data_IF_114266261077
#
_entry.id   IF_114266261077
#
_cell.length_a   1.000
_cell.length_b   1.000
_cell.length_c   1.000
_cell.angle_alpha   90.00
_cell.angle_beta   90.00
_cell.angle_gamma   90.00
#
_symmetry.space_group_name_H-M   'P 1'
#
loop_
_entity.id
_entity.type
_entity.pdbx_description
1 polymer ?
#
# COMPACT_ATOMS: atom_id res chain seq x y z
N UNK A 1 -3.38 -18.15 7.75
CA UNK A 1 -3.63 -17.14 7.20
C UNK A 1 -3.03 -17.13 6.27
N UNK A 2 -3.26 -17.24 4.38
CA UNK A 2 -2.49 -17.45 3.39
C UNK A 2 -1.98 -15.72 3.03
N UNK A 3 -0.49 -15.77 2.99
CA UNK A 3 0.57 -14.74 2.76
C UNK A 3 -0.42 -13.61 1.07
N UNK A 4 -0.99 -12.79 1.32
CA UNK A 4 -1.42 -11.60 0.31
C UNK A 4 -0.04 -11.92 -0.71
N UNK A 5 -0.45 -12.34 -2.10
CA UNK A 5 0.55 -12.63 -3.16
C UNK A 5 0.69 -11.42 -3.83
N UNK A 6 1.96 -11.46 -4.57
CA UNK A 6 2.76 -10.14 -5.39
C UNK A 6 1.83 -10.35 -6.63
N UNK A 7 1.40 -8.96 -6.95
CA UNK A 7 0.12 -8.36 -7.76
C UNK A 7 1.24 -7.07 -9.44
N UNK A 8 1.09 -7.93 -10.34
CA UNK A 8 1.29 -6.75 -11.20
C UNK A 8 1.30 -5.73 -11.25
N UNK A 9 1.91 -4.23 -11.14
CA UNK A 9 0.97 -3.33 -11.21
C UNK A 9 0.40 -2.75 -12.24
N UNK A 10 -0.05 -3.77 -13.78
CA UNK A 10 -1.71 -3.22 -14.39
C UNK A 10 -2.45 -4.04 -13.63
N UNK A 11 -2.46 -5.00 -12.98
CA UNK A 11 -3.47 -6.03 -12.31
C UNK A 11 -3.96 -4.95 -11.41
N UNK A 12 -3.01 -4.47 -10.57
CA UNK A 12 -3.13 -3.56 -8.87
C UNK A 12 -3.99 -2.82 -9.63
N UNK A 13 -3.68 -1.88 -11.00
CA UNK A 13 -3.98 -0.92 -11.09
C UNK A 13 -5.50 -0.99 -11.82
N UNK A 14 -5.70 -2.42 -12.49
CA UNK A 14 -7.57 -1.97 -12.73
C UNK A 14 -8.16 -2.70 -11.44
N UNK A 15 -7.53 -3.15 -10.76
CA UNK A 15 -8.27 -3.32 -8.92
C UNK A 15 -8.37 -2.19 -8.01
N UNK A 16 -7.66 -1.32 -8.34
CA UNK A 16 -7.72 0.27 -7.56
C UNK A 16 -8.88 1.03 -8.59
N UNK A 17 -8.67 0.88 -9.71
CA UNK A 17 -9.96 1.67 -10.58
C UNK A 17 -11.66 1.34 -9.78
N UNK A 18 -11.26 0.14 -9.57
CA UNK A 18 -12.97 -0.26 -9.40
C UNK A 18 -13.39 -0.30 -7.94
N UNK A 19 -12.16 0.17 -7.09
CA UNK A 19 -12.38 0.66 -5.41
C UNK A 19 -13.31 2.25 -5.36
N UNK A 20 -14.03 2.50 -4.82
CA UNK A 20 -14.49 3.61 -4.18
C UNK A 20 -13.46 4.96 -4.11
N UNK A 21 -13.76 5.62 -3.99
CA UNK A 21 -13.16 6.90 -4.23
C UNK A 21 -11.87 7.29 -2.67
N UNK A 22 -12.73 6.59 -1.99
CA UNK A 22 -11.86 6.99 -0.08
C UNK A 22 -10.64 5.56 -0.63
N UNK A 23 -11.65 4.44 -0.73
CA UNK A 23 -10.54 3.51 -0.58
C UNK A 23 -9.75 3.30 -1.48
N UNK A 24 -9.63 4.34 -2.76
CA UNK A 24 -9.00 3.84 -3.64
C UNK A 24 -7.43 4.82 -3.27
N UNK A 25 -7.97 6.40 -2.56
CA UNK A 25 -7.03 7.10 -2.28
C UNK A 25 -6.04 6.40 -1.00
N UNK A 26 -6.72 5.74 0.29
CA UNK A 26 -6.43 5.27 1.06
C UNK A 26 -5.13 4.32 0.55
N UNK A 27 -5.57 3.26 -0.58
CA UNK A 27 -4.37 2.18 -1.02
C UNK A 27 -3.26 3.06 -1.72
N UNK A 28 -3.44 4.05 -2.71
CA UNK A 28 -3.05 5.05 -3.41
C UNK A 28 -1.57 5.52 -2.11
N UNK A 29 -2.17 6.40 -1.31
CA UNK A 29 -1.38 6.97 0.09
C UNK A 29 -0.15 5.32 0.25
N UNK A 30 -1.19 4.64 0.79
CA UNK A 30 -0.25 3.25 1.33
C UNK A 30 0.99 3.04 0.36
N UNK A 31 0.56 2.57 -1.08
CA UNK A 31 1.18 2.75 -2.48
C UNK A 31 2.46 3.40 -2.21
N UNK A 32 2.05 5.23 -2.32
CA UNK A 32 2.97 5.95 -2.50
C UNK A 32 4.10 6.24 -1.25
N UNK A 33 3.03 6.05 -0.13
CA UNK A 33 4.16 6.23 1.19
C UNK A 33 4.68 5.03 2.07
N UNK A 34 4.81 3.76 1.61
CA UNK A 34 4.98 2.65 2.49
C UNK A 34 4.29 2.45 3.21
N UNK A 35 3.23 3.18 4.31
CA UNK A 35 2.30 3.28 5.62
C UNK A 35 1.26 2.04 5.43
N UNK A 36 1.25 1.15 6.85
CA UNK A 36 -0.07 0.48 6.83
C UNK A 36 -1.50 1.10 6.56
N UNK A 37 -2.10 -0.02 6.09
CA UNK A 37 -3.18 0.57 5.56
C UNK A 37 -4.36 1.45 7.09
N UNK A 38 -3.98 0.49 8.34
CA UNK A 38 -4.14 1.56 9.65
C UNK A 38 -3.48 2.93 9.66
N UNK A 39 -2.61 2.98 9.37
CA UNK A 39 -2.06 4.20 9.96
C UNK A 39 -2.37 5.06 8.66
N UNK A 40 -2.55 4.90 7.45
CA UNK A 40 -3.51 5.68 6.56
C UNK A 40 -4.39 6.14 7.15
N UNK A 41 -5.78 5.17 7.44
CA UNK A 41 -7.00 5.51 7.34
C UNK A 41 -6.96 6.29 9.50
N UNK A 42 -5.76 6.24 9.74
CA UNK A 42 -5.79 7.41 11.39
C UNK A 42 -5.51 8.46 10.95
N UNK A 43 -5.25 8.85 9.55
CA UNK A 43 -4.14 10.20 9.75
C UNK A 43 -5.34 11.61 9.95
N UNK A 44 -4.99 12.28 10.43
CA UNK A 44 -6.02 13.48 10.95
C UNK A 44 -6.05 14.47 9.80
N UNK A 45 -7.19 15.20 9.70
CA UNK A 45 -7.08 15.94 8.35
C UNK A 45 -6.29 17.33 9.22
N UNK A 46 -6.23 18.35 10.50
CA UNK A 46 -5.31 19.19 10.71
C UNK A 46 -4.07 18.58 10.65
N UNK A 47 -3.62 17.70 10.36
CA UNK A 47 -1.70 17.57 10.44
C UNK A 47 -1.61 16.94 9.04
N UNK A 48 -2.48 16.84 8.18
CA UNK A 48 -2.71 16.71 6.49
C UNK A 48 -1.50 17.82 5.68
N UNK A 49 -0.86 17.63 5.15
CA UNK A 49 0.56 18.59 4.66
C UNK A 49 1.54 17.69 3.80
N UNK A 50 1.72 18.45 2.73
CA UNK A 50 3.11 17.60 1.90
C UNK A 50 4.34 16.80 2.79
N UNK A 51 4.44 17.61 4.17
CA UNK A 51 5.82 16.96 4.82
C UNK A 51 5.01 17.03 6.13
N UNK A 52 4.56 15.86 6.81
CA UNK A 52 4.17 16.01 7.99
C UNK A 52 5.18 14.50 8.80
N UNK A 53 5.03 14.73 10.38
CA UNK A 53 5.31 13.41 10.66
C UNK A 53 4.47 12.11 11.69
N UNK A 54 4.13 10.80 11.32
CA UNK A 54 2.87 10.07 12.50
C UNK A 54 3.70 9.24 12.99
N UNK A 55 3.29 8.52 14.12
CA UNK A 55 3.33 8.17 14.73
C UNK A 55 2.39 6.72 14.46
N UNK A 56 3.39 5.50 14.32
CA UNK A 56 2.84 4.53 13.19
C UNK A 56 2.30 3.55 14.90
N UNK A 57 1.05 3.07 14.54
CA UNK A 57 0.38 2.62 15.62
C UNK A 57 0.82 1.14 16.36
N UNK A 58 1.30 -0.02 15.00
CA UNK A 58 2.06 -0.97 15.43
C UNK A 58 3.25 -1.03 16.17
N UNK A 59 4.41 0.00 15.89
CA UNK A 59 5.84 0.34 16.40
C UNK A 59 6.04 1.28 16.87
N UNK A 60 5.37 2.00 17.59
CA UNK A 60 5.00 3.33 18.15
C UNK A 60 6.29 4.33 17.63
N UNK A 61 6.66 4.32 16.46
CA UNK A 61 7.61 4.91 16.21
C UNK A 61 6.68 5.95 15.12
N UNK A 62 8.07 7.50 15.25
CA UNK A 62 7.73 8.26 13.82
C UNK A 62 8.33 7.74 12.80
N UNK A 63 7.52 8.68 12.08
CA UNK A 63 7.45 8.58 10.71
C UNK A 63 7.79 9.68 9.74
N UNK A 64 8.90 10.20 9.16
CA UNK A 64 8.33 11.13 8.14
C UNK A 64 7.78 10.83 6.82
N UNK A 65 6.48 11.62 6.39
CA UNK A 65 5.80 11.38 5.01
C UNK A 65 6.05 12.45 4.64
N UNK A 66 5.84 12.01 3.22
CA UNK A 66 5.83 13.23 2.06
C UNK A 66 4.89 12.49 0.80
N UNK A 67 4.39 13.32 0.60
CA UNK A 67 3.05 13.24 -0.49
C UNK A 67 3.35 14.51 -1.55
N UNK A 68 2.74 13.94 -2.60
CA UNK A 68 2.90 14.93 -3.70
C UNK A 68 1.83 15.16 -3.35
N UNK A 69 1.55 16.92 -4.34
CA UNK A 69 0.96 17.97 -4.03
C UNK A 69 -0.24 17.23 -5.08
N UNK A 70 -0.30 16.66 -6.33
CA UNK A 70 -1.70 15.70 -6.40
C UNK A 70 -2.49 14.94 -5.54
N UNK A 71 -1.66 13.90 -4.80
CA UNK A 71 -2.37 13.28 -3.73
C UNK A 71 -2.70 14.27 -2.76
N UNK A 72 -1.74 15.32 -1.95
CA UNK A 72 -2.29 15.96 -1.02
C UNK A 72 -3.65 16.50 -1.33
N UNK A 73 -3.88 17.06 -2.79
CA UNK A 73 -4.83 18.33 -2.97
C UNK A 73 -6.78 16.59 -3.31
N UNK A 74 -6.01 15.86 -3.68
CA UNK A 74 -7.20 14.56 -3.65
C UNK A 74 -7.62 14.13 -2.35
N UNK A 75 -6.89 14.05 -1.61
CA UNK A 75 -7.18 13.82 0.24
C UNK A 75 -7.51 14.94 0.74
N UNK A 76 -7.43 16.06 0.56
CA UNK A 76 -8.13 17.32 0.58
C UNK A 76 -9.39 17.19 0.47
N UNK A 77 -9.64 16.99 -0.67
CA UNK A 77 -11.13 16.85 -1.49
C UNK A 77 -12.37 15.68 -0.85
N UNK A 78 -11.67 15.27 -0.03
CA UNK A 78 -12.14 13.69 0.84
C UNK A 78 -12.09 13.74 1.96
N UNK A 79 -11.15 14.87 2.63
CA UNK A 79 -10.92 14.85 3.74
C UNK A 79 -11.87 15.39 4.60
N UNK A 80 -12.61 14.49 5.70
CA UNK A 80 -13.43 14.45 6.54
C UNK A 80 -13.13 15.90 7.84
N UNK A 81 -13.84 15.74 8.95
CA UNK A 81 -13.41 17.08 10.13
C UNK A 81 -12.65 16.60 10.94
N UNK A 82 -12.42 15.41 11.23
CA UNK A 82 -11.38 14.81 12.03
C UNK A 82 -10.50 13.93 10.95
N UNK A 83 -10.65 13.04 10.36
CA UNK A 83 -10.12 12.11 10.00
C UNK A 83 -10.12 12.48 8.35
N UNK A 84 -8.91 12.07 7.47
CA UNK A 84 -8.49 12.09 6.03
C UNK A 84 -9.84 11.27 5.88
N UNK A 85 -10.24 9.96 6.19
CA UNK A 85 -10.64 9.05 5.89
C UNK A 85 -12.22 8.66 6.78
N UNK A 86 -12.51 9.76 6.78
CA UNK A 86 -13.43 9.57 7.99
C UNK A 86 -14.51 8.17 7.48
N UNK A 87 -15.44 7.63 9.01
CA UNK A 87 -16.16 6.91 8.68
C UNK A 87 -17.41 7.16 8.06
N UNK A 88 -18.17 6.38 7.06
CA UNK A 88 -19.48 7.03 6.34
C UNK A 88 -21.01 6.99 7.53
N UNK A 89 -20.92 6.75 8.46
CA UNK A 89 -21.49 6.76 9.73
C UNK A 89 -21.54 7.54 11.08
N UNK A 90 -20.34 7.51 11.49
CA UNK A 90 -19.96 8.28 12.59
C UNK A 90 -18.59 9.38 12.23
N UNK A 91 -18.27 10.79 12.10
CA UNK A 91 -17.67 11.84 11.88
C UNK A 91 -16.31 11.41 12.99
N UNK A 92 -16.65 10.60 14.06
CA UNK A 92 -15.65 10.74 15.58
C UNK A 92 -14.52 9.52 15.03
N UNK A 93 -14.91 8.35 13.85
CA UNK A 93 -14.26 7.45 13.83
C UNK A 93 -14.03 7.30 12.26
N UNK A 94 -12.45 7.04 12.44
CA UNK A 94 -11.88 6.71 10.53
C UNK A 94 -12.65 5.59 10.19
N UNK A 95 -12.26 5.48 8.89
CA UNK A 95 -12.75 3.97 8.18
C UNK A 95 -12.13 2.91 8.48
N UNK A 96 -12.73 1.62 8.45
CA UNK A 96 -12.22 0.68 9.05
C UNK A 96 -11.40 0.06 8.01
N UNK A 97 -10.13 -0.87 8.29
CA UNK A 97 -9.48 -1.37 7.86
C UNK A 97 -10.30 -2.94 6.74
N UNK A 98 -11.46 -3.10 7.38
CA UNK A 98 -12.14 -4.40 7.43
C UNK A 98 -13.03 -3.74 5.68
N UNK A 99 -13.37 -2.51 5.84
CA UNK A 99 -13.98 -1.91 4.49
C UNK A 99 -13.48 -1.78 3.45
N UNK A 100 -12.08 -1.15 3.78
CA UNK A 100 -11.12 -1.41 2.63
C UNK A 100 -10.94 -2.67 2.22
N UNK A 101 -10.68 -3.42 2.53
CA UNK A 101 -10.59 -5.02 2.65
C UNK A 101 -11.71 -5.81 2.01
N UNK A 102 -12.72 -5.42 1.95
CA UNK A 102 -14.05 -5.72 1.72
C UNK A 102 -14.57 -5.52 0.43
N UNK A 103 -13.86 -3.89 0.10
CA UNK A 103 -13.93 -3.26 -1.37
C UNK A 103 -12.88 -3.88 -2.38
N UNK A 104 -11.77 -4.48 -2.11
CA UNK A 104 -10.81 -4.81 -2.67
C UNK A 104 -11.32 -6.38 -2.91
N UNK A 105 -11.74 -7.05 -2.38
CA UNK A 105 -11.78 -8.27 -2.50
C UNK A 105 -13.76 -7.99 -3.48
N UNK A 106 -14.13 -7.36 -3.20
CA UNK A 106 -15.42 -7.05 -4.47
C UNK A 106 -14.45 -6.61 -5.64
N UNK A 107 -13.42 -6.03 -5.46
CA UNK A 107 -13.18 -5.01 -6.80
C UNK A 107 -11.56 -6.70 -7.42
N UNK A 108 -11.61 -7.45 -6.72
CA UNK A 108 -10.98 -9.30 -7.64
C UNK A 108 -11.54 -9.88 -7.92
N UNK A 109 -13.30 -9.79 -7.21
CA UNK A 109 -14.08 -10.73 -8.31
C UNK A 109 -14.75 -10.49 -9.71
N UNK A 110 -14.86 -8.50 -9.33
CA UNK A 110 -15.29 -8.28 -10.64
C UNK A 110 -14.66 -8.31 -11.99
N UNK A 111 -12.85 -8.13 -11.65
CA UNK A 111 -12.02 -9.29 -12.60
C UNK A 111 -11.47 -10.18 -12.54
N UNK A 112 -11.82 -11.19 -11.60
CA UNK A 112 -11.82 -12.35 -11.77
C UNK A 112 -10.50 -13.01 -11.39
N UNK A 113 -9.42 -11.50 -10.65
CA UNK A 113 -8.23 -12.06 -10.13
C UNK A 113 -8.46 -12.78 -9.61
N UNK A 114 -7.39 -14.35 -9.06
CA UNK A 114 -7.65 -15.72 -8.66
C UNK A 114 -6.11 -15.00 -6.90
N UNK A 115 -5.65 -13.83 -7.92
CA UNK A 115 -4.70 -13.99 -6.47
C UNK A 115 -5.42 -13.16 -5.19
N UNK A 116 -4.13 -13.75 -3.83
CA UNK A 116 -4.79 -13.22 -3.04
C UNK A 116 -4.46 -11.73 -2.54
N UNK A 117 -5.07 -10.72 -3.43
CA UNK A 117 -4.73 -8.94 -3.04
C UNK A 117 -5.34 -8.39 -1.62
N UNK A 118 -4.82 -7.94 -0.88
CA UNK A 118 -5.09 -7.53 0.43
C UNK A 118 -4.82 -5.99 0.92
N UNK A 119 -4.71 -5.17 1.25
CA UNK A 119 -4.31 -3.90 2.36
C UNK A 119 -3.38 -4.18 2.12
N UNK A 120 -2.47 -5.08 2.48
CA UNK A 120 -0.96 -5.30 2.69
C UNK A 120 -0.52 -5.09 1.41
N UNK A 121 -0.69 -5.54 0.15
CA UNK A 121 -0.40 -5.63 -1.29
C UNK A 121 0.41 -3.90 -1.62
N UNK A 122 -0.44 -3.15 -1.24
CA UNK A 122 -0.08 -2.14 -1.92
C UNK A 122 1.60 -1.62 -1.36
N UNK A 123 1.94 -2.00 0.11
CA UNK A 123 3.07 -1.93 1.02
C UNK A 123 4.07 -2.79 0.38
N UNK A 124 3.78 -3.51 -0.13
CA UNK A 124 4.69 -4.82 -0.80
C UNK A 124 4.70 -4.16 -1.84
N UNK A 125 4.48 -3.70 -3.10
CA UNK A 125 4.48 -3.13 -4.23
C UNK A 125 5.79 -1.92 -4.31
N UNK A 126 5.22 -0.73 -2.83
CA UNK A 126 5.96 0.03 -2.39
C UNK A 126 7.86 -0.61 -2.34
N UNK A 127 7.45 -1.80 -1.24
CA UNK A 127 9.04 -2.04 -0.98
C UNK A 127 9.55 -2.94 -2.05
N UNK A 128 9.13 -3.35 -2.83
CA UNK A 128 9.83 -3.92 -4.21
C UNK A 128 10.05 -2.53 -4.88
N UNK A 129 9.68 -1.57 -5.42
CA UNK A 129 9.93 -0.63 -5.84
C UNK A 129 10.88 0.42 -5.26
N UNK A 130 10.63 0.18 -4.23
CA UNK A 130 11.86 1.15 -3.38
C UNK A 130 13.00 0.24 -3.71
N UNK A 131 13.31 -1.35 -3.07
CA UNK A 131 14.43 -1.81 -3.19
C UNK A 131 14.55 -1.83 -5.05
N UNK A 132 13.98 -2.08 -6.07
CA UNK A 132 14.79 -1.98 -7.17
C UNK A 132 15.26 -0.49 -7.31
N UNK A 133 14.70 0.58 -6.80
CA UNK A 133 15.45 1.80 -6.81
C UNK A 133 16.79 1.99 -6.45
N UNK A 134 17.48 1.44 -5.15
CA UNK A 134 17.94 1.62 -4.02
C UNK A 134 18.94 0.46 -4.16
N UNK A 135 18.78 -0.48 -4.30
CA UNK A 135 19.53 -1.95 -4.54
C UNK A 135 19.79 -2.14 -3.02
N UNK A 136 19.37 -1.72 -2.23
CA UNK A 136 19.73 -1.34 -0.66
C UNK A 136 18.28 -2.11 0.35
N UNK A 137 18.62 -3.38 0.61
CA UNK A 137 18.21 -3.79 1.79
C UNK A 137 17.75 -3.25 2.98
N UNK A 138 18.88 -2.53 3.64
CA UNK A 138 19.04 -1.65 4.80
C UNK A 138 18.06 -0.91 4.50
N UNK A 139 18.19 0.00 3.49
CA UNK A 139 17.69 1.42 3.18
C UNK A 139 15.67 1.06 3.16
N UNK A 140 15.41 -0.04 2.71
CA UNK A 140 13.68 -0.23 2.56
C UNK A 140 13.72 -0.90 4.28
N UNK A 141 14.35 -1.62 4.98
CA UNK A 141 14.01 -2.10 6.33
C UNK A 141 13.57 -0.83 6.72
N UNK A 142 14.72 0.61 7.01
CA UNK A 142 14.48 1.65 7.58
C UNK A 142 13.13 2.51 7.12
N UNK A 143 13.04 2.41 5.86
CA UNK A 143 11.48 3.01 5.08
C UNK A 143 10.24 2.58 5.80
N UNK A 144 10.47 1.09 6.27
CA UNK A 144 9.62 0.30 6.44
C UNK A 144 9.37 0.44 8.00
N UNK A 145 10.38 1.07 8.83
CA UNK A 145 10.47 1.20 10.41
C UNK A 145 10.70 -0.22 10.60
N UNK A 146 11.77 -1.03 10.06
CA UNK A 146 12.48 -2.32 10.76
C UNK A 146 11.42 -3.46 10.94
N UNK A 147 10.22 -3.67 9.83
CA UNK A 147 9.39 -4.56 10.08
C UNK A 147 10.14 -6.23 9.41
N UNK A 148 10.12 -7.08 10.20
CA UNK A 148 10.52 -8.48 9.89
C UNK A 148 9.82 -9.04 8.52
N UNK A 149 8.59 -8.29 8.05
CA UNK A 149 7.99 -8.54 7.24
C UNK A 149 8.72 -7.81 5.54
N UNK A 150 8.96 -6.83 5.96
CA UNK A 150 9.67 -6.30 4.22
C UNK A 150 10.94 -7.23 3.97
N UNK A 151 11.74 -7.75 5.20
CA UNK A 151 13.21 -8.45 4.83
C UNK A 151 12.45 -9.87 3.78
N UNK A 152 11.55 -10.60 4.59
CA UNK A 152 10.78 -11.89 4.09
C UNK A 152 10.05 -11.15 2.90
N UNK A 153 9.16 -10.40 2.59
CA UNK A 153 8.63 -9.72 1.31
C UNK A 153 9.55 -9.99 0.29
N UNK A 154 10.99 -9.05 0.38
CA UNK A 154 11.56 -8.78 -0.23
C UNK A 154 12.75 -10.56 -1.31
N UNK A 155 13.05 -11.20 0.48
CA UNK A 155 13.70 -12.66 -0.30
C UNK A 155 12.34 -13.32 -1.32
N UNK A 156 11.65 -13.08 -0.50
CA UNK A 156 10.31 -14.06 -0.97
C UNK A 156 10.26 -13.47 -2.95
N UNK A 157 10.20 -12.21 -3.41
CA UNK A 157 10.49 -11.26 -4.70
C UNK A 157 11.91 -11.18 -5.26
N UNK A 158 13.31 -11.73 -4.76
CA UNK A 158 14.03 -11.62 -5.59
C UNK A 158 14.06 -13.50 -5.86
N UNK A 159 13.45 -14.24 -5.58
CA UNK A 159 13.54 -15.72 -6.11
C UNK A 159 12.47 -15.82 -6.84
N UNK A 160 11.11 -14.83 -6.76
CA UNK A 160 10.28 -15.31 -8.04
C UNK A 160 10.43 -14.28 -9.51
N UNK A 161 11.98 -13.24 -8.96
CA UNK A 161 12.18 -12.53 -10.03
C UNK A 161 13.56 -12.83 -10.67
N UNK A 162 14.05 -13.87 -10.25
CA UNK A 162 15.11 -14.85 -10.69
C UNK A 162 14.26 -15.91 -11.22
N UNK A 163 13.59 -16.61 -10.75
CA UNK A 163 12.63 -17.64 -11.70
C UNK A 163 12.06 -17.20 -12.80
N UNK A 164 11.64 -15.81 -12.56
CA UNK A 164 10.49 -15.09 -14.07
C UNK A 164 12.22 -14.96 -15.58
N UNK A 165 13.68 -14.53 -14.56
CA UNK A 165 14.18 -14.09 -15.59
C UNK A 165 15.03 -15.66 -15.84
N UNK A 166 15.16 -16.57 -15.23
CA UNK A 166 15.73 -17.96 -15.80
C UNK A 166 14.61 -18.76 -16.94
N UNK A 167 13.49 -18.70 -16.72
CA UNK A 167 12.78 -18.90 -17.50
C UNK A 167 12.21 -18.10 -18.99
N UNK A 168 12.35 -16.89 -18.83
CA UNK A 168 12.42 -15.87 -20.16
C UNK A 168 13.54 -16.00 -20.57
N UNK A 169 15.11 -16.30 -20.29
CA UNK A 169 15.97 -16.52 -20.91
C UNK A 169 15.76 -17.65 -21.28
N UNK A 170 15.54 -19.12 -20.86
CA UNK A 170 15.89 -20.05 -21.65
C UNK A 170 14.33 -20.24 -22.73
N UNK A 171 13.38 -19.38 -22.88
CA UNK A 171 12.56 -18.81 -23.58
C UNK A 171 12.95 -18.43 -24.79
N UNK A 172 13.96 -17.82 -24.51
CA UNK A 172 14.65 -17.19 -25.86
C UNK A 172 15.83 -18.16 -26.56
N UNK A 173 15.93 -19.34 -25.97
CA UNK A 173 16.99 -20.25 -26.80
C UNK A 173 16.49 -21.62 -27.28
N UNK A 174 14.88 -21.22 -27.71
CA UNK A 174 14.09 -22.58 -28.19
C UNK A 174 13.86 -21.46 -29.04
#
# INVERSE_FOLDING_TARGET
>A
MSRAEWVSHDVFSHILFALTKENRLAIITSLTTGLRISDVLALRTCELKERFTITEQKTLKHRRVRLSPQLLDELLKIAGKIYVFEHRTDARQHRTRQAVYKDIKRACRLFRVSLNVSTHTARKIYSVEQFKRTCDLKRVQELLNHSSEAVTMIYALADELTEKHATEKQKQFL
#
